data_IF_381077013609
#
_entry.id   IF_381077013609
#
_cell.length_a   1.000
_cell.length_b   1.000
_cell.length_c   1.000
_cell.angle_alpha   90.00
_cell.angle_beta   90.00
_cell.angle_gamma   90.00
#
_symmetry.space_group_name_H-M   'P 1'
#
loop_
_entity.id
_entity.type
_entity.pdbx_description
1 polymer ?
#
# COMPACT_ATOMS: atom_id res chain seq x y z
N UNK A 1 -2.83 36.70 -21.95
CA UNK A 1 -2.54 35.84 -20.62
C UNK A 1 -1.50 36.41 -20.78
N UNK A 2 -0.07 36.87 -19.89
CA UNK A 2 1.27 36.76 -19.84
C UNK A 2 1.73 35.48 -19.32
N UNK A 3 3.22 35.06 -19.34
CA UNK A 3 3.16 33.66 -18.99
C UNK A 3 3.41 34.14 -16.90
N UNK A 4 3.75 35.37 -16.51
CA UNK A 4 3.71 35.30 -14.75
C UNK A 4 1.90 35.35 -14.76
N UNK A 5 0.96 35.72 -15.89
CA UNK A 5 -0.17 35.66 -15.12
C UNK A 5 -0.63 33.92 -15.10
N UNK A 6 0.21 32.87 -16.20
CA UNK A 6 -0.44 32.23 -16.55
C UNK A 6 0.38 31.40 -15.03
N UNK A 7 1.43 31.95 -15.06
CA UNK A 7 2.26 31.32 -13.89
C UNK A 7 1.45 31.05 -12.22
N UNK A 8 0.69 32.53 -12.30
CA UNK A 8 0.24 32.84 -11.06
C UNK A 8 -0.92 32.28 -10.62
N UNK A 9 -1.49 32.34 -11.89
CA UNK A 9 -3.28 31.52 -12.30
C UNK A 9 -2.56 29.78 -11.89
N UNK A 10 -1.64 29.39 -12.10
CA UNK A 10 -1.14 27.64 -11.62
C UNK A 10 -1.07 27.93 -10.59
N UNK A 11 0.11 28.80 -9.92
CA UNK A 11 0.27 28.72 -8.33
C UNK A 11 -0.80 28.69 -7.55
N UNK A 12 -1.68 29.69 -8.09
CA UNK A 12 -3.19 29.60 -7.61
C UNK A 12 -3.98 28.71 -7.73
N UNK A 13 -4.46 27.72 -8.27
CA UNK A 13 -4.27 26.56 -8.64
C UNK A 13 -4.49 25.51 -7.57
N UNK A 14 -3.04 25.21 -7.53
CA UNK A 14 -2.40 24.03 -6.47
C UNK A 14 -3.12 24.85 -4.97
N UNK A 15 -2.71 26.02 -4.29
CA UNK A 15 -2.63 26.11 -3.09
C UNK A 15 -4.67 26.28 -2.90
N UNK A 16 -5.34 26.72 -3.99
CA UNK A 16 -7.05 25.84 -4.14
C UNK A 16 -6.88 24.09 -3.56
N UNK A 17 -6.18 23.58 -4.72
CA UNK A 17 -5.99 22.11 -4.03
C UNK A 17 -6.34 21.53 -2.77
N UNK A 18 -4.93 22.32 -2.52
CA UNK A 18 -4.71 21.48 -1.03
C UNK A 18 -5.67 22.31 0.46
N UNK A 19 -6.02 23.62 -0.25
CA UNK A 19 -7.13 23.77 0.86
C UNK A 19 -8.27 23.36 0.86
N UNK A 20 -8.88 22.85 -0.49
CA UNK A 20 -10.05 22.11 -0.84
C UNK A 20 -9.99 20.95 -0.47
N UNK A 21 -9.03 20.12 -0.47
CA UNK A 21 -8.84 18.93 -0.13
C UNK A 21 -8.91 18.99 1.85
N UNK A 22 -7.78 20.12 2.37
CA UNK A 22 -8.54 19.88 3.91
C UNK A 22 -9.78 20.34 4.60
N UNK A 23 -10.34 21.37 3.51
CA UNK A 23 -11.92 21.15 3.88
C UNK A 23 -12.72 20.18 4.07
N UNK A 24 -12.53 19.34 2.89
CA UNK A 24 -13.57 17.78 2.63
C UNK A 24 -12.80 16.97 3.37
N UNK A 25 -11.49 16.78 3.76
CA UNK A 25 -11.30 15.78 4.80
C UNK A 25 -11.78 16.21 6.21
N UNK A 26 -12.49 17.37 6.66
CA UNK A 26 -13.00 17.65 7.67
C UNK A 26 -14.02 16.74 7.92
N UNK A 27 -15.22 16.83 6.69
CA UNK A 27 -16.49 16.38 7.02
C UNK A 27 -16.29 15.05 6.60
N UNK A 28 -15.06 14.15 6.20
CA UNK A 28 -15.67 13.27 5.59
C UNK A 28 -14.22 12.00 6.46
N UNK A 29 -13.42 12.59 7.16
CA UNK A 29 -12.94 11.91 8.30
C UNK A 29 -13.93 11.94 9.87
N UNK A 30 -14.66 13.06 9.91
CA UNK A 30 -15.91 12.81 10.92
C UNK A 30 -16.88 11.69 11.19
N UNK A 31 -17.10 11.45 9.54
CA UNK A 31 -18.14 10.23 8.90
C UNK A 31 -17.27 9.03 9.46
N UNK A 32 -16.08 9.17 8.65
CA UNK A 32 -15.38 7.46 8.24
C UNK A 32 -15.07 7.29 9.82
N UNK A 33 -15.24 7.95 10.95
CA UNK A 33 -14.56 7.81 11.75
C UNK A 33 -15.88 7.25 12.72
N UNK A 34 -17.01 8.05 12.70
CA UNK A 34 -17.86 7.14 13.51
C UNK A 34 -19.11 6.36 12.95
N UNK A 35 -19.07 6.13 11.23
CA UNK A 35 -19.80 5.75 10.46
C UNK A 35 -18.93 5.04 9.45
N UNK A 36 -17.74 4.13 9.58
CA UNK A 36 -17.19 3.81 8.41
C UNK A 36 -17.53 3.29 7.27
N UNK A 37 -18.66 2.49 7.45
CA UNK A 37 -19.20 1.31 6.01
C UNK A 37 -19.63 2.76 5.55
N UNK A 38 -20.69 3.39 5.98
CA UNK A 38 -21.41 4.38 5.30
C UNK A 38 -20.43 5.70 3.98
N UNK A 39 -19.25 6.01 4.97
CA UNK A 39 -18.13 6.72 4.04
C UNK A 39 -17.53 5.96 3.15
N UNK A 40 -17.46 4.41 3.57
CA UNK A 40 -16.48 3.87 2.44
C UNK A 40 -17.31 3.33 1.10
N UNK A 41 -18.47 3.59 1.40
CA UNK A 41 -20.01 3.43 0.13
C UNK A 41 -19.87 4.95 -0.60
N UNK A 42 -19.54 5.51 0.41
CA UNK A 42 -19.65 7.23 -0.23
C UNK A 42 -18.27 7.51 -0.85
N UNK A 43 -17.38 6.79 -0.59
CA UNK A 43 -15.82 7.44 -0.50
C UNK A 43 -15.34 7.98 -2.06
N UNK A 44 -16.27 7.27 -2.97
CA UNK A 44 -15.91 7.25 -5.14
C UNK A 44 -16.55 8.97 -5.33
N UNK A 45 -18.11 8.92 -4.05
CA UNK A 45 -18.96 10.12 -4.71
C UNK A 45 -18.20 11.54 -4.21
N UNK A 46 -17.68 11.29 -2.63
CA UNK A 46 -17.16 12.21 -2.26
C UNK A 46 -15.68 12.55 -2.61
N UNK A 47 -14.77 12.05 -3.52
CA UNK A 47 -13.47 12.01 -4.25
C UNK A 47 -13.93 13.24 -5.30
N UNK A 48 -14.91 12.40 -6.30
CA UNK A 48 -15.78 13.18 -7.23
C UNK A 48 -15.95 14.51 -7.33
N UNK A 49 -16.66 14.68 -6.12
CA UNK A 49 -17.30 16.24 -5.13
C UNK A 49 -15.95 17.02 -5.25
N UNK A 50 -15.11 16.49 -4.76
CA UNK A 50 -13.69 16.86 -4.52
C UNK A 50 -12.68 17.74 -5.50
N UNK A 51 -12.92 16.66 -6.41
CA UNK A 51 -11.88 17.23 -8.27
C UNK A 51 -12.98 18.22 -8.50
N UNK A 52 -14.46 17.86 -9.23
CA UNK A 52 -15.01 18.71 -9.32
C UNK A 52 -15.12 20.34 -8.78
N UNK A 53 -15.06 20.16 -7.19
CA UNK A 53 -14.69 21.71 -6.36
C UNK A 53 -13.33 21.94 -7.21
N UNK A 54 -12.81 21.04 -6.51
CA UNK A 54 -11.03 21.34 -6.72
C UNK A 54 -10.44 22.41 -8.42
N UNK A 55 -11.74 21.95 -9.18
CA UNK A 55 -11.41 22.06 -10.87
C UNK A 55 -12.11 23.35 -11.00
N UNK A 56 -13.33 23.41 -10.39
CA UNK A 56 -14.05 24.72 -10.52
C UNK A 56 -13.67 26.11 -9.99
N UNK A 57 -13.46 27.14 -11.65
CA UNK A 57 -13.38 28.06 -11.21
C UNK A 57 -14.16 29.03 -10.20
N UNK A 58 -13.77 30.57 -10.25
CA UNK A 58 -14.70 31.80 -9.68
C UNK A 58 -15.91 31.81 -10.38
N UNK A 59 -16.21 31.57 -11.27
CA UNK A 59 -17.15 32.17 -12.69
C UNK A 59 -18.29 30.60 -12.60
N UNK A 60 -17.83 29.65 -11.53
CA UNK A 60 -18.72 28.18 -11.66
C UNK A 60 -17.93 27.32 -12.91
N UNK A 61 -16.80 27.51 -13.79
CA UNK A 61 -16.83 26.53 -14.77
C UNK A 61 -16.06 25.76 -14.14
N UNK A 62 -16.32 24.02 -14.62
CA UNK A 62 -15.12 23.03 -14.38
C UNK A 62 -14.20 22.61 -15.24
N UNK A 63 -13.32 22.73 -15.30
CA UNK A 63 -12.30 22.72 -15.70
C UNK A 63 -11.48 21.09 -15.48
N UNK A 64 -12.18 20.48 -14.78
CA UNK A 64 -11.22 19.24 -14.35
C UNK A 64 -11.05 18.33 -15.60
N UNK A 65 -11.62 17.98 -16.55
CA UNK A 65 -11.48 17.49 -17.62
C UNK A 65 -10.74 18.23 -18.80
N UNK A 66 -10.10 19.14 -18.66
CA UNK A 66 -9.46 19.54 -19.39
C UNK A 66 -8.32 19.56 -18.84
N UNK A 67 -8.29 19.55 -17.75
CA UNK A 67 -6.88 19.46 -17.22
C UNK A 67 -6.47 18.02 -16.42
N UNK A 68 -7.29 17.17 -16.58
CA UNK A 68 -7.05 15.79 -16.72
C UNK A 68 -6.49 15.22 -17.53
N UNK A 69 -6.89 15.82 -18.87
CA UNK A 69 -6.49 15.12 -20.34
C UNK A 69 -5.47 15.97 -20.59
N UNK A 70 -4.98 16.86 -19.94
CA UNK A 70 -4.04 17.96 -20.41
C UNK A 70 -2.39 17.59 -19.53
N UNK A 71 -2.58 17.63 -18.13
CA UNK A 71 -1.81 16.98 -16.92
C UNK A 71 -1.58 14.82 -16.72
N UNK A 72 -1.85 14.74 -17.18
CA UNK A 72 -2.40 13.16 -17.59
C UNK A 72 -3.06 12.50 -16.08
N UNK A 73 -4.08 13.81 -15.65
CA UNK A 73 -4.88 13.00 -14.22
C UNK A 73 -5.02 14.24 -12.92
N UNK A 74 -5.89 14.04 -12.31
CA UNK A 74 -6.27 15.00 -10.82
C UNK A 74 -4.52 15.40 -10.27
N UNK A 75 -4.78 16.39 -9.60
CA UNK A 75 -3.44 16.67 -8.67
C UNK A 75 -3.09 15.72 -7.44
N UNK A 76 -2.20 14.85 -7.32
CA UNK A 76 -1.75 14.14 -6.38
C UNK A 76 -2.26 14.18 -4.63
N UNK A 77 -2.87 15.66 -4.35
CA UNK A 77 -2.91 16.31 -3.06
C UNK A 77 -4.45 15.94 -2.98
N UNK A 78 -5.10 15.69 -3.78
CA UNK A 78 -7.01 15.48 -4.24
C UNK A 78 -6.81 13.95 -3.47
N UNK A 79 -5.98 13.03 -4.48
CA UNK A 79 -6.07 11.66 -4.13
C UNK A 79 -5.79 10.66 -2.82
N UNK A 80 -4.33 11.68 -2.73
CA UNK A 80 -3.28 11.27 -1.69
C UNK A 80 -4.15 12.07 -0.14
N UNK A 81 -5.03 12.55 0.17
CA UNK A 81 -5.97 13.13 1.01
C UNK A 81 -6.93 12.35 1.53
N UNK A 82 -7.80 11.88 0.13
CA UNK A 82 -8.77 10.46 1.19
C UNK A 82 -7.87 9.14 1.26
N UNK A 83 -6.60 8.80 0.66
CA UNK A 83 -5.89 7.49 0.73
C UNK A 83 -5.53 7.51 2.81
N UNK A 84 -5.31 9.05 2.71
CA UNK A 84 -4.70 9.28 4.20
C UNK A 84 -5.66 9.20 4.87
N UNK A 85 -6.70 9.69 4.76
CA UNK A 85 -8.34 9.64 6.08
C UNK A 85 -8.75 8.12 6.22
N UNK A 86 -8.75 7.26 4.58
CA UNK A 86 -8.93 6.14 4.49
C UNK A 86 -7.99 4.67 5.93
N UNK A 87 -6.40 5.72 5.61
CA UNK A 87 -4.97 4.92 6.41
C UNK A 87 -4.99 5.05 7.97
N UNK A 88 -6.08 6.46 8.10
CA UNK A 88 -5.66 6.91 9.45
C UNK A 88 -6.67 5.66 10.38
N UNK A 89 -8.01 5.39 9.65
CA UNK A 89 -8.56 4.17 10.12
C UNK A 89 -8.42 2.68 10.16
N UNK A 90 -7.87 2.83 8.92
CA UNK A 90 -7.90 1.36 7.67
C UNK A 90 -6.90 0.28 9.08
N UNK A 91 -6.46 0.34 10.60
CA UNK A 91 -5.87 -0.68 11.00
C UNK A 91 -7.31 -0.70 12.92
N UNK A 92 -8.11 -0.08 12.42
CA UNK A 92 -9.18 -0.71 13.26
C UNK A 92 -10.31 -0.84 12.48
N UNK A 93 -10.08 -0.82 11.17
CA UNK A 93 -10.99 -1.65 10.27
C UNK A 93 -11.14 -2.85 10.50
N UNK A 94 -12.53 -3.37 10.45
CA UNK A 94 -12.37 -5.31 10.29
C UNK A 94 -12.05 -5.37 9.02
N UNK A 95 -11.92 -7.10 8.99
CA UNK A 95 -11.62 -7.53 7.46
C UNK A 95 -12.40 -7.20 6.64
N UNK A 96 -13.91 -7.60 6.47
CA UNK A 96 -14.68 -7.01 5.66
C UNK A 96 -14.44 -5.49 5.05
N UNK A 97 -14.64 -4.44 6.13
CA UNK A 97 -14.45 -2.99 5.97
C UNK A 97 -12.92 -2.93 5.41
N UNK A 98 -11.44 -3.26 5.09
CA UNK A 98 -10.43 -3.20 5.15
C UNK A 98 -10.48 -3.53 3.53
N UNK A 99 -11.17 -4.74 3.53
CA UNK A 99 -11.35 -5.27 1.45
C UNK A 99 -12.46 -4.20 0.74
N UNK A 100 -13.32 -3.76 1.94
CA UNK A 100 -14.29 -2.96 0.96
C UNK A 100 -13.46 -1.47 0.71
N UNK A 101 -12.49 -0.82 1.46
CA UNK A 101 -11.76 0.51 1.51
C UNK A 101 -10.79 0.10 0.41
N UNK A 102 -9.79 -1.06 0.12
CA UNK A 102 -9.14 -1.54 -0.60
C UNK A 102 -10.04 -1.31 -2.18
N UNK A 103 -10.46 -1.61 -2.24
CA UNK A 103 -11.38 -1.83 -3.93
C UNK A 103 -11.91 -0.31 -4.23
N UNK A 104 -12.80 0.36 -3.36
CA UNK A 104 -12.61 1.79 -3.45
C UNK A 104 -11.28 2.72 -3.84
N UNK A 105 -10.11 2.27 -2.71
CA UNK A 105 -8.82 3.79 -2.98
C UNK A 105 -8.13 2.49 -4.27
N UNK A 106 -8.25 0.83 -4.78
CA UNK A 106 -7.72 0.67 -6.52
C UNK A 106 -8.91 1.30 -7.36
N UNK A 107 -10.03 1.81 -7.06
CA UNK A 107 -11.06 2.11 -7.97
C UNK A 107 -10.52 3.68 -8.27
N UNK A 108 -9.72 4.37 -7.51
CA UNK A 108 -9.50 5.77 -7.62
C UNK A 108 -8.01 5.55 -8.25
N UNK A 109 -7.16 5.01 -7.53
CA UNK A 109 -5.95 4.51 -8.21
C UNK A 109 -5.79 4.12 -9.64
N UNK A 110 -7.14 3.31 -10.25
CA UNK A 110 -7.21 2.55 -11.70
C UNK A 110 -7.87 3.73 -12.62
N UNK A 111 -8.08 4.52 -12.13
CA UNK A 111 -9.07 5.54 -12.87
C UNK A 111 -8.52 6.26 -13.94
N UNK A 112 -8.27 6.34 -14.80
CA UNK A 112 -7.55 6.74 -15.91
C UNK A 112 -5.95 7.38 -15.77
N UNK A 113 -5.61 6.79 -14.75
CA UNK A 113 -3.89 6.66 -14.36
C UNK A 113 -3.24 5.67 -15.47
N UNK A 114 -2.39 6.02 -15.63
CA UNK A 114 -1.03 4.96 -15.90
C UNK A 114 -0.55 4.65 -14.92
N UNK A 115 -0.37 3.23 -14.83
CA UNK A 115 0.34 2.58 -13.24
C UNK A 115 1.62 3.36 -13.19
N UNK A 116 2.54 3.34 -13.80
CA UNK A 116 3.74 4.33 -13.58
C UNK A 116 3.69 5.82 -12.46
N UNK A 117 2.35 6.36 -12.99
CA UNK A 117 2.24 7.99 -12.49
C UNK A 117 1.66 7.55 -11.36
N UNK A 118 0.42 6.47 -10.70
CA UNK A 118 0.13 5.73 -9.48
C UNK A 118 1.32 5.35 -8.50
N UNK A 119 2.55 4.58 -9.02
CA UNK A 119 3.46 4.31 -8.54
C UNK A 119 4.43 5.27 -8.17
N UNK A 120 4.82 5.87 -8.73
CA UNK A 120 5.13 7.45 -8.73
C UNK A 120 5.10 8.68 -7.73
N UNK A 121 3.62 9.22 -7.91
CA UNK A 121 2.90 10.28 -7.46
C UNK A 121 1.92 9.58 -6.83
N UNK A 122 1.36 8.68 -6.61
CA UNK A 122 -0.02 8.44 -5.44
C UNK A 122 0.12 7.39 -4.91
N UNK A 123 1.02 6.34 -4.44
CA UNK A 123 1.29 5.38 -3.60
C UNK A 123 2.31 5.72 -2.84
N UNK A 124 3.44 6.81 -2.96
CA UNK A 124 4.47 7.21 -2.50
C UNK A 124 3.92 8.19 -1.30
N UNK A 125 2.14 8.45 -1.58
CA UNK A 125 1.94 9.57 -0.83
C UNK A 125 1.18 8.97 0.65
N UNK A 126 1.02 7.80 0.30
CA UNK A 126 0.05 6.58 1.75
C UNK A 126 0.96 6.62 2.41
N UNK A 127 0.67 7.28 3.82
CA UNK A 127 1.32 7.17 5.05
C UNK A 127 0.77 6.12 5.55
N UNK A 128 -0.04 5.42 6.01
CA UNK A 128 -0.17 4.21 6.44
C UNK A 128 0.13 2.97 6.08
N UNK A 129 1.20 2.13 6.81
CA UNK A 129 1.62 1.25 6.16
C UNK A 129 0.95 0.31 6.06
N UNK A 130 -0.23 -0.05 6.84
CA UNK A 130 -0.96 -1.50 5.77
C UNK A 130 -1.83 -0.97 4.89
N UNK A 131 -2.03 -0.02 4.84
CA UNK A 131 -3.08 0.48 3.92
C UNK A 131 -1.80 -0.44 2.24
N UNK A 132 -1.14 0.90 2.39
CA UNK A 132 0.19 1.24 1.26
C UNK A 132 0.87 -0.77 1.04
N UNK A 133 0.99 -1.59 1.97
CA UNK A 133 1.06 -2.94 2.22
C UNK A 133 0.36 -3.66 1.43
N UNK A 134 -1.15 -3.50 1.61
CA UNK A 134 -1.88 -4.04 1.28
C UNK A 134 -2.35 -3.65 -0.36
N UNK A 135 -2.38 -2.60 -0.32
CA UNK A 135 -2.62 -1.95 -2.35
C UNK A 135 -1.13 -2.97 -3.09
N UNK A 136 -0.05 -3.24 -2.44
CA UNK A 136 1.41 -3.52 -2.99
C UNK A 136 0.88 -5.01 -2.99
N UNK A 137 -0.01 -5.47 -2.28
CA UNK A 137 0.07 -6.71 -1.82
C UNK A 137 -1.23 -7.47 -3.36
N UNK A 138 -2.22 -6.75 -3.24
CA UNK A 138 -3.05 -6.74 -4.51
C UNK A 138 -2.31 -6.52 -5.81
N UNK A 139 -2.09 -5.41 -5.84
CA UNK A 139 -1.56 -4.41 -7.16
C UNK A 139 -0.01 -4.06 -7.31
N UNK A 140 1.00 -5.49 -7.16
CA UNK A 140 1.90 -5.52 -7.16
C UNK A 140 2.47 -4.41 -8.02
N UNK A 141 2.55 -3.74 -9.11
CA UNK A 141 2.88 -2.83 -9.86
C UNK A 141 2.62 -1.68 -9.39
N UNK A 142 1.85 -1.03 -8.31
CA UNK A 142 1.81 0.10 -8.02
C UNK A 142 2.66 -0.06 -6.41
N UNK A 143 3.51 -1.09 -6.47
CA UNK A 143 4.59 -0.91 -5.76
C UNK A 143 5.44 0.37 -5.62
N UNK A 144 5.85 1.46 -4.64
CA UNK A 144 6.42 2.71 -5.07
C UNK A 144 7.91 2.21 -4.95
N UNK A 145 8.73 1.06 -4.59
CA UNK A 145 10.02 0.48 -4.62
C UNK A 145 10.58 1.55 -3.26
N UNK A 146 11.74 1.24 -2.45
CA UNK A 146 12.21 1.82 -1.68
C UNK A 146 13.15 2.98 -1.63
N UNK A 147 12.97 3.76 -2.87
CA UNK A 147 14.00 4.69 -3.31
C UNK A 147 13.58 6.05 -2.55
N UNK A 148 12.21 6.51 -2.25
CA UNK A 148 12.12 7.53 -1.22
C UNK A 148 13.27 7.08 -0.07
N UNK A 149 13.16 5.97 0.84
CA UNK A 149 14.17 5.58 2.05
C UNK A 149 15.70 5.90 1.61
N UNK A 150 16.12 5.63 0.46
CA UNK A 150 17.42 5.77 -0.32
C UNK A 150 17.83 6.78 -0.16
N UNK A 151 17.15 7.52 -0.83
CA UNK A 151 17.41 9.20 -1.08
C UNK A 151 17.28 9.92 0.04
N UNK A 152 16.68 9.63 0.82
CA UNK A 152 16.68 10.01 2.21
C UNK A 152 17.97 9.98 3.25
N UNK A 153 18.05 8.78 2.87
CA UNK A 153 19.47 8.35 3.51
C UNK A 153 20.51 8.68 3.21
N UNK A 154 20.59 9.41 1.81
CA UNK A 154 21.81 10.09 1.02
C UNK A 154 21.56 11.60 1.61
N UNK A 155 20.35 11.87 1.79
CA UNK A 155 20.45 12.99 1.86
C UNK A 155 20.90 13.57 3.53
N UNK A 156 21.29 12.87 4.54
CA UNK A 156 21.77 13.17 5.99
C UNK A 156 23.02 12.35 5.72
N UNK A 157 23.82 12.36 4.73
CA UNK A 157 25.68 11.81 4.32
C UNK A 157 25.84 10.84 5.57
N UNK A 158 24.47 9.79 5.46
CA UNK A 158 24.79 8.10 6.18
C UNK A 158 25.07 8.69 7.71
N UNK A 159 24.87 9.75 8.11
CA UNK A 159 24.52 9.70 9.79
C UNK A 159 23.28 10.15 10.34
N UNK A 160 22.86 9.26 10.71
CA UNK A 160 21.61 8.90 11.89
C UNK A 160 21.29 9.77 12.75
N UNK A 161 22.09 10.36 13.44
CA UNK A 161 21.95 11.52 14.60
C UNK A 161 21.03 12.71 13.56
N UNK A 162 21.52 13.13 12.60
CA UNK A 162 20.64 14.04 11.65
C UNK A 162 19.39 13.44 11.42
N UNK A 163 19.76 12.48 10.64
CA UNK A 163 17.95 11.83 10.56
C UNK A 163 16.80 12.05 11.41
N UNK A 164 17.52 11.48 12.81
CA UNK A 164 17.03 11.45 13.85
C UNK A 164 15.83 12.70 14.03
N UNK A 165 17.12 13.37 14.08
CA UNK A 165 16.77 15.11 15.07
C UNK A 165 15.82 15.73 14.19
N UNK A 166 16.04 15.47 12.16
CA UNK A 166 15.37 16.15 11.31
C UNK A 166 13.79 15.50 11.35
N UNK A 167 13.95 14.16 10.99
CA UNK A 167 12.30 13.10 10.52
C UNK A 167 11.59 12.70 11.52
N UNK A 168 12.62 12.91 12.66
CA UNK A 168 11.68 11.77 13.95
C UNK A 168 11.26 13.06 15.17
N UNK A 169 10.09 12.39 15.37
CA UNK A 169 9.58 13.46 16.88
C UNK A 169 9.69 12.05 17.98
N UNK A 170 9.35 13.56 19.04
CA UNK A 170 9.42 13.07 20.49
C UNK A 170 9.10 11.21 20.57
N UNK A 171 7.95 10.83 19.70
CA UNK A 171 7.18 9.61 20.01
C UNK A 171 7.78 8.78 19.42
N UNK A 172 8.79 9.05 18.60
CA UNK A 172 9.05 7.76 17.41
C UNK A 172 8.47 7.78 16.32
N UNK A 173 8.02 8.70 15.64
CA UNK A 173 7.10 8.99 14.58
C UNK A 173 7.68 9.92 13.57
N UNK A 174 7.70 9.50 12.37
CA UNK A 174 7.86 10.44 11.40
C UNK A 174 7.33 11.83 10.98
N UNK A 175 8.24 12.52 11.02
CA UNK A 175 7.58 14.14 10.63
C UNK A 175 6.85 13.95 9.45
N UNK A 176 5.64 14.52 9.82
CA UNK A 176 4.98 14.56 8.14
C UNK A 176 5.04 15.71 6.98
N UNK A 177 6.29 16.97 7.55
CA UNK A 177 6.08 17.67 6.83
C UNK A 177 8.10 17.25 6.10
N UNK A 178 8.58 16.34 6.46
CA UNK A 178 9.74 15.27 6.45
C UNK A 178 10.05 14.34 5.61
N UNK A 179 8.96 13.43 6.07
CA UNK A 179 8.85 11.83 5.32
C UNK A 179 7.16 11.76 4.23
N UNK A 180 7.33 11.16 2.96
CA UNK A 180 6.06 11.28 2.13
C UNK A 180 5.66 10.12 2.48
N UNK A 181 6.15 8.83 2.76
CA UNK A 181 5.47 7.47 2.78
C UNK A 181 6.32 7.10 4.48
N UNK A 182 5.48 6.42 5.44
CA UNK A 182 6.29 6.10 6.60
C UNK A 182 6.13 4.42 6.16
N UNK A 183 5.68 3.75 5.84
CA UNK A 183 6.48 2.61 4.94
C UNK A 183 7.46 2.68 4.23
N UNK A 184 7.61 3.09 3.03
CA UNK A 184 8.58 2.74 2.49
C UNK A 184 10.25 3.39 3.47
N UNK A 185 10.14 4.63 4.12
CA UNK A 185 11.19 4.49 4.80
C UNK A 185 11.72 3.79 6.00
N UNK A 186 10.10 3.53 7.30
CA UNK A 186 10.40 2.49 7.79
C UNK A 186 10.99 1.35 7.60
N UNK A 187 10.47 0.65 6.42
CA UNK A 187 11.22 -0.45 5.33
C UNK A 187 12.50 -0.33 4.93
N UNK A 188 12.93 1.08 4.36
CA UNK A 188 14.37 1.20 4.06
C UNK A 188 15.22 1.08 5.03
N UNK A 189 14.62 2.03 6.48
CA UNK A 189 16.05 1.66 7.72
C UNK A 189 15.78 0.52 8.07
N UNK A 190 14.85 -0.34 8.09
CA UNK A 190 15.09 -1.88 8.70
C UNK A 190 16.05 -3.02 7.86
N UNK A 191 16.19 -2.43 6.68
CA UNK A 191 17.02 -3.24 5.83
C UNK A 191 18.36 -3.12 5.71
N UNK A 192 19.33 -4.35 6.23
CA UNK A 192 20.72 -4.16 6.22
C UNK A 192 21.50 -3.62 4.70
N UNK A 193 20.78 -4.36 3.98
CA UNK A 193 21.26 -3.73 2.56
C UNK A 193 20.33 -3.06 1.96
N UNK A 194 19.83 -1.73 2.62
CA UNK A 194 19.65 -0.56 2.31
C UNK A 194 20.20 0.79 3.06
N UNK A 195 20.59 0.49 4.59
CA UNK A 195 21.02 1.42 5.53
C UNK A 195 21.65 0.29 6.60
N UNK A 196 22.95 0.88 7.12
CA UNK A 196 23.18 0.22 8.59
C UNK A 196 22.66 0.83 9.79
N UNK A 197 21.74 2.07 9.98
CA UNK A 197 20.91 2.06 10.21
C UNK A 197 19.77 1.68 10.83
N UNK A 198 19.50 0.28 11.11
CA UNK A 198 18.08 -0.59 11.52
C UNK A 198 18.75 -0.57 12.68
N UNK A 199 19.46 -1.16 13.74
CA UNK A 199 19.60 -1.41 15.03
C UNK A 199 19.60 0.37 16.14
N UNK A 200 20.01 1.08 15.44
CA UNK A 200 19.63 2.72 15.88
C UNK A 200 18.50 3.57 15.78
N UNK A 201 17.37 3.27 14.40
CA UNK A 201 16.19 3.23 14.32
C UNK A 201 15.77 2.47 15.42
N UNK A 202 15.80 1.34 15.83
CA UNK A 202 15.01 0.13 16.90
C UNK A 202 14.78 0.69 18.15
N UNK A 203 15.79 1.53 18.42
CA UNK A 203 15.66 2.00 19.88
C UNK A 203 15.05 3.14 20.05
N UNK A 204 14.68 4.12 19.03
CA UNK A 204 14.25 5.61 18.94
C UNK A 204 12.49 5.11 18.46
N UNK A 205 12.47 4.09 17.65
CA UNK A 205 10.43 4.16 16.66
C UNK A 205 9.87 3.92 17.59
N UNK A 206 8.69 3.94 17.63
CA UNK A 206 7.13 4.04 18.21
C UNK A 206 7.09 2.22 18.16
N UNK A 207 6.85 1.85 19.14
CA UNK A 207 6.75 0.33 18.93
C UNK A 207 5.42 0.13 18.21
N UNK A 208 4.43 0.72 18.35
CA UNK A 208 3.27 0.41 17.85
C UNK A 208 3.26 0.37 16.04
N UNK A 209 4.17 1.37 15.87
CA UNK A 209 4.46 2.07 14.06
C UNK A 209 5.21 0.98 13.50
N UNK A 210 6.44 0.87 14.51
CA UNK A 210 7.18 -0.36 13.65
C UNK A 210 6.28 -1.75 13.75
N UNK A 211 5.51 -2.06 14.56
CA UNK A 211 4.50 -3.45 14.30
C UNK A 211 3.35 -3.41 12.49
N UNK A 212 3.01 -2.04 12.87
CA UNK A 212 2.57 -2.17 11.19
C UNK A 212 3.26 -2.00 9.92
N UNK A 213 4.80 -1.44 10.33
CA UNK A 213 5.95 -1.73 9.20
C UNK A 213 6.27 -3.32 9.05
N UNK A 214 6.51 -3.83 10.25
CA UNK A 214 6.59 -5.32 10.25
C UNK A 214 5.76 -5.84 9.86
N UNK A 215 4.07 -6.06 9.62
CA UNK A 215 3.60 -6.33 9.53
C UNK A 215 3.14 -6.42 7.96
N UNK A 216 3.05 -4.97 7.47
CA UNK A 216 3.35 -4.56 5.92
C UNK A 216 4.12 -5.45 5.21
N UNK A 217 5.85 -5.63 5.52
CA UNK A 217 6.71 -6.05 5.08
C UNK A 217 6.73 -7.67 4.99
N UNK A 218 5.84 -8.41 5.84
CA UNK A 218 5.72 -9.72 6.67
C UNK A 218 4.07 -10.47 4.96
N UNK A 219 3.37 -9.29 5.39
CA UNK A 219 2.28 -9.06 4.36
C UNK A 219 2.75 -9.46 2.88
N UNK A 220 3.56 -8.17 2.35
CA UNK A 220 4.38 -8.33 0.99
C UNK A 220 4.90 -9.87 0.85
N UNK A 221 5.63 -9.83 1.42
CA UNK A 221 6.43 -11.41 1.42
C UNK A 221 5.53 -12.69 1.49
N UNK A 222 4.93 -12.70 2.53
CA UNK A 222 4.07 -13.75 2.35
C UNK A 222 2.60 -14.04 2.14
N UNK A 223 1.83 -12.90 1.78
CA UNK A 223 0.44 -13.49 1.41
C UNK A 223 -0.05 -14.14 0.35
N UNK A 224 0.84 -14.37 -0.74
CA UNK A 224 0.39 -14.85 -1.78
C UNK A 224 0.47 -16.17 -1.49
N UNK A 225 1.71 -17.14 -0.84
CA UNK A 225 2.12 -17.99 -0.13
C UNK A 225 1.26 -19.06 0.43
N UNK A 226 0.68 -18.12 1.94
CA UNK A 226 -0.67 -18.50 2.47
C UNK A 226 -1.85 -18.50 2.29
N UNK A 227 -2.35 -17.85 1.21
CA UNK A 227 -3.31 -17.74 0.31
C UNK A 227 -3.45 -19.06 -0.81
N UNK A 228 -2.50 -19.56 -1.11
CA UNK A 228 -2.26 -20.79 -2.04
C UNK A 228 -2.73 -21.91 -1.26
N UNK A 229 -1.59 -21.80 0.31
CA UNK A 229 -1.95 -22.76 1.47
C UNK A 229 -3.85 -23.13 2.08
N UNK A 230 -4.80 -22.13 1.99
CA UNK A 230 -6.09 -21.88 1.96
C UNK A 230 -6.47 -21.71 0.58
N UNK A 231 -7.03 -22.72 -0.05
CA UNK A 231 -7.77 -22.89 -1.32
C UNK A 231 -9.02 -23.18 -1.00
N UNK A 232 -10.18 -22.53 -1.43
CA UNK A 232 -11.62 -23.94 -1.08
C UNK A 232 -11.33 -25.10 -1.43
N UNK A 233 -12.26 -25.90 -1.13
CA UNK A 233 -12.29 -27.06 -2.08
C UNK A 233 -12.68 -27.15 -3.49
N UNK A 234 -13.39 -25.96 -3.74
CA UNK A 234 -14.33 -25.56 -4.96
C UNK A 234 -13.09 -24.94 -5.98
N UNK A 235 -12.29 -23.94 -5.37
CA UNK A 235 -10.84 -23.83 -6.42
C UNK A 235 -9.80 -24.82 -6.43
N UNK A 236 -9.79 -26.23 -5.83
CA UNK A 236 -9.05 -27.01 -5.63
C UNK A 236 -10.00 -27.76 -6.65
N UNK A 237 -10.95 -28.02 -7.14
CA UNK A 237 -11.61 -28.97 -8.04
C UNK A 237 -11.75 -28.03 -8.98
N UNK A 238 -11.88 -26.61 -9.18
CA UNK A 238 -11.71 -25.98 -10.22
C UNK A 238 -9.93 -26.21 -11.04
N UNK A 239 -8.93 -26.21 -10.15
CA UNK A 239 -7.55 -26.36 -10.58
C UNK A 239 -7.52 -27.71 -11.12
N UNK A 240 -8.10 -29.29 -10.36
CA UNK A 240 -7.81 -30.74 -11.15
C UNK A 240 -8.91 -30.40 -12.02
N UNK A 241 -9.75 -29.88 -12.34
CA UNK A 241 -10.90 -29.91 -13.85
C UNK A 241 -9.75 -29.16 -14.48
N UNK A 242 -9.33 -28.02 -14.51
CA UNK A 242 -8.37 -27.37 -15.96
C UNK A 242 -7.28 -28.10 -16.04
N UNK A 243 -6.64 -29.12 -15.21
CA UNK A 243 -5.44 -29.80 -15.35
C UNK A 243 -5.68 -31.12 -15.89
N UNK A 244 -6.94 -31.17 -16.40
CA UNK A 244 -7.38 -32.33 -17.49
C UNK A 244 -8.00 -33.54 -16.88
N UNK A 245 -7.64 -33.59 -15.05
CA UNK A 245 -7.41 -34.41 -14.09
C UNK A 245 -6.30 -35.50 -14.23
N UNK A 246 -5.03 -34.23 -15.24
CA UNK A 246 -3.74 -35.09 -15.13
C UNK A 246 -3.07 -35.37 -13.27
N UNK A 247 -3.98 -34.72 -12.26
CA UNK A 247 -3.65 -34.69 -10.93
C UNK A 247 -4.15 -34.71 -9.97
N UNK A 248 -3.73 -36.02 -9.35
CA UNK A 248 -5.43 -36.24 -8.65
C UNK A 248 -5.60 -34.79 -7.04
N UNK A 249 -6.88 -34.64 -7.40
CA UNK A 249 -6.71 -33.87 -6.31
C UNK A 249 -6.39 -33.88 -4.35
N UNK A 250 -6.29 -35.38 -3.76
CA UNK A 250 -6.01 -35.48 -2.94
C UNK A 250 -3.78 -35.20 -2.37
N UNK A 251 -3.90 -35.82 -3.53
CA UNK A 251 -2.02 -35.24 -4.15
C UNK A 251 -1.70 -33.97 -4.12
N UNK A 252 -2.70 -33.09 -4.62
CA UNK A 252 -2.59 -31.73 -4.98
C UNK A 252 -2.27 -30.58 -3.50
N UNK A 253 -3.34 -31.37 -2.40
CA UNK A 253 -3.36 -30.32 -1.59
C UNK A 253 -2.02 -30.66 -0.51
N UNK A 254 -1.34 -32.09 -0.20
CA UNK A 254 -0.61 -32.20 0.41
C UNK A 254 0.91 -31.99 -0.10
N UNK A 255 1.23 -31.96 -1.46
CA UNK A 255 2.25 -31.48 -2.42
C UNK A 255 2.37 -30.10 -2.12
N UNK A 256 1.16 -29.50 -2.66
CA UNK A 256 1.33 -28.03 -2.32
C UNK A 256 1.59 -27.80 -0.95
N UNK A 257 0.62 -27.73 -0.09
CA UNK A 257 2.01 -27.64 1.64
C UNK A 257 2.99 -28.18 1.60
N UNK A 258 3.55 -29.17 1.31
CA UNK A 258 4.87 -29.76 1.35
C UNK A 258 5.93 -28.38 1.09
N UNK A 259 5.74 -28.19 -0.43
CA UNK A 259 6.14 -27.03 -1.31
C UNK A 259 6.06 -25.92 -1.14
N UNK A 260 5.21 -24.82 -0.64
CA UNK A 260 4.49 -24.45 0.26
C UNK A 260 5.49 -24.07 1.52
N UNK A 261 5.09 -24.49 2.83
CA UNK A 261 5.92 -25.16 3.52
C UNK A 261 7.53 -24.63 3.24
N UNK A 262 8.28 -25.58 2.59
CA UNK A 262 10.19 -25.23 2.29
C UNK A 262 9.82 -23.34 1.66
N UNK A 263 9.02 -23.31 0.66
CA UNK A 263 9.22 -22.20 0.10
C UNK A 263 9.26 -20.85 1.41
N UNK A 264 8.13 -21.08 2.52
CA UNK A 264 7.93 -19.70 3.50
C UNK A 264 8.63 -19.98 4.22
N UNK A 265 9.46 -21.36 4.64
CA UNK A 265 11.28 -21.11 5.60
C UNK A 265 12.20 -20.81 5.19
N UNK A 266 12.43 -20.94 3.54
CA UNK A 266 13.66 -20.00 2.60
C UNK A 266 13.28 -18.44 2.94
N UNK A 267 11.98 -18.63 2.54
CA UNK A 267 11.48 -16.85 2.07
C UNK A 267 11.94 -16.44 4.03
N UNK A 268 11.39 -16.98 4.82
CA UNK A 268 11.77 -16.63 6.47
C UNK A 268 13.20 -16.33 6.45
N UNK A 269 14.04 -17.03 6.24
CA UNK A 269 15.34 -17.33 6.59
C UNK A 269 16.07 -16.22 5.45
N UNK A 270 15.56 -15.87 4.07
CA UNK A 270 15.70 -14.76 3.60
C UNK A 270 15.42 -13.26 4.03
N UNK A 271 14.12 -12.94 4.16
CA UNK A 271 13.97 -12.28 4.89
C UNK A 271 14.40 -11.86 6.50
N UNK A 272 14.54 -12.84 7.35
CA UNK A 272 15.56 -12.80 8.67
C UNK A 272 17.68 -12.01 8.60
N UNK A 273 17.49 -12.74 7.35
CA UNK A 273 18.98 -12.07 7.10
C UNK A 273 19.25 -10.99 6.04
N UNK A 274 18.13 -9.83 6.22
CA UNK A 274 18.12 -8.64 5.68
C UNK A 274 17.68 -7.41 6.91
N UNK A 275 16.87 -8.46 7.91
CA UNK A 275 16.73 -7.29 9.16
C UNK A 275 17.73 -7.41 10.71
N UNK A 276 17.92 -6.86 11.35
CA UNK A 276 18.22 -6.47 12.74
C UNK A 276 17.10 -7.97 13.26
N UNK A 277 18.28 -8.22 14.35
CA UNK A 277 17.75 -9.72 15.21
C UNK A 277 16.91 -9.59 16.16
N UNK A 278 16.70 -8.28 16.34
CA UNK A 278 15.88 -7.67 17.28
C UNK A 278 14.22 -7.92 16.50
N UNK A 279 13.95 -7.85 15.75
CA UNK A 279 12.59 -7.90 15.31
C UNK A 279 12.80 -9.78 14.51
N UNK A 280 13.01 -10.31 14.60
CA UNK A 280 13.25 -11.27 14.22
C UNK A 280 11.75 -12.10 14.79
N UNK A 281 11.46 -11.96 15.60
CA UNK A 281 10.25 -12.46 16.95
C UNK A 281 9.11 -11.76 16.78
N UNK A 282 9.27 -10.87 15.61
CA UNK A 282 7.93 -9.87 15.28
C UNK A 282 7.59 -10.69 14.09
N UNK A 283 8.83 -10.66 13.13
CA UNK A 283 8.45 -11.29 12.30
C UNK A 283 7.71 -12.55 12.48
N UNK A 284 8.28 -13.47 13.08
CA UNK A 284 7.40 -14.92 13.44
C UNK A 284 6.27 -14.28 13.78
N UNK A 285 6.00 -13.62 14.65
CA UNK A 285 4.57 -13.16 15.54
C UNK A 285 3.88 -12.99 13.88
N UNK A 286 3.71 -11.92 13.31
CA UNK A 286 3.29 -11.76 12.18
C UNK A 286 3.21 -13.34 11.20
N UNK A 287 4.46 -13.41 10.40
CA UNK A 287 4.18 -14.77 9.56
C UNK A 287 3.06 -15.72 10.14
N UNK A 288 2.69 -15.88 11.48
CA UNK A 288 1.79 -16.72 12.28
C UNK A 288 -0.12 -15.86 12.31
N UNK A 289 0.06 -14.70 12.47
CA UNK A 289 -0.92 -14.30 12.67
C UNK A 289 -2.00 -14.29 11.25
N UNK A 290 -0.97 -14.00 10.27
CA UNK A 290 -2.08 -14.38 8.87
C UNK A 290 -3.34 -13.21 8.51
N UNK A 291 -3.13 -11.88 9.17
CA UNK A 291 -3.95 -10.86 9.14
C UNK A 291 -3.40 -9.63 7.98
N UNK A 292 -3.30 -10.07 6.52
CA UNK A 292 -3.03 -9.59 5.65
C UNK A 292 -4.12 -9.27 4.78
N UNK A 293 -4.07 -8.32 3.89
CA UNK A 293 -5.05 -8.30 2.50
C UNK A 293 -5.14 -9.67 1.82
N UNK A 294 -6.43 -10.16 1.50
CA UNK A 294 -6.28 -11.49 0.00
C UNK A 294 -6.39 -10.77 -1.00
N UNK A 295 -5.39 -11.10 -2.08
CA UNK A 295 -5.67 -10.58 -3.14
C UNK A 295 -6.72 -10.77 -3.96
N UNK A 296 -7.20 -11.80 -3.89
CA UNK A 296 -8.45 -12.50 -4.55
C UNK A 296 -9.88 -11.91 -4.23
N UNK A 297 -10.11 -11.07 -3.23
CA UNK A 297 -11.12 -9.99 -2.93
C UNK A 297 -11.18 -8.86 -3.19
N UNK A 298 -10.03 -8.49 -4.29
CA UNK A 298 -10.45 -7.13 -4.91
C UNK A 298 -9.74 -7.66 -6.37
N UNK A 299 -9.57 -8.72 -6.79
CA UNK A 299 -9.39 -9.09 -8.25
C UNK A 299 -9.96 -10.65 -8.75
N UNK A 300 -10.75 -10.76 -8.96
CA UNK A 300 -11.06 -11.73 -8.89
C UNK A 300 -10.89 -12.78 -10.11
N UNK A 301 -10.35 -12.05 -11.13
CA UNK A 301 -9.91 -12.44 -12.55
C UNK A 301 -8.66 -12.82 -12.38
N UNK A 302 -7.86 -12.57 -11.37
CA UNK A 302 -6.75 -13.58 -10.95
C UNK A 302 -6.14 -14.28 -10.62
N UNK A 303 -8.08 -15.25 -10.30
CA UNK A 303 -7.83 -16.44 -10.02
C UNK A 303 -7.19 -17.77 -11.00
N UNK A 304 -6.47 -17.19 -12.15
CA UNK A 304 -6.03 -17.58 -13.46
C UNK A 304 -4.61 -17.55 -12.96
N UNK A 305 -3.94 -16.42 -12.81
CA UNK A 305 -2.46 -16.68 -12.03
C UNK A 305 -1.88 -17.16 -11.16
N UNK A 306 -2.98 -17.71 -9.92
CA UNK A 306 -2.84 -18.85 -9.39
C UNK A 306 -3.13 -19.74 -9.63
N UNK A 307 -3.97 -20.41 -10.63
CA UNK A 307 -3.64 -21.71 -11.48
C UNK A 307 -2.36 -22.35 -12.16
N UNK A 308 -2.27 -21.24 -12.86
CA UNK A 308 -0.57 -21.23 -13.25
C UNK A 308 0.43 -21.05 -12.38
N UNK A 309 0.83 -20.75 -11.49
CA UNK A 309 1.50 -20.44 -10.32
C UNK A 309 1.31 -22.08 -9.65
N UNK A 310 0.31 -22.45 -9.51
CA UNK A 310 -0.13 -23.60 -8.76
C UNK A 310 0.71 -25.08 -10.12
N UNK A 311 -0.11 -24.91 -10.83
CA UNK A 311 1.05 -26.09 -12.10
C UNK A 311 2.28 -25.78 -12.21
N UNK A 312 3.23 -24.53 -12.27
CA UNK A 312 4.60 -24.57 -12.41
C UNK A 312 4.93 -25.07 -10.80
N UNK A 313 4.40 -25.00 -9.61
CA UNK A 313 4.87 -25.88 -8.91
C UNK A 313 4.70 -27.04 -8.49
N UNK A 314 3.55 -27.50 -9.01
CA UNK A 314 3.52 -28.85 -9.37
C UNK A 314 4.55 -29.52 -9.96
N UNK A 315 4.77 -28.93 -11.10
CA UNK A 315 6.10 -29.19 -12.21
C UNK A 315 7.11 -29.05 -11.66
N UNK A 316 7.27 -28.28 -10.76
CA UNK A 316 8.83 -28.14 -9.91
C UNK A 316 9.26 -29.54 -9.26
N UNK A 317 8.11 -30.33 -8.64
CA UNK A 317 8.19 -31.07 -8.23
C UNK A 317 7.82 -32.65 -8.51
N UNK A 318 8.02 -32.19 -10.05
CA UNK A 318 8.08 -34.56 -10.18
C UNK A 318 9.33 -34.17 -11.23
#
# INVERSE_FOLDING_TARGET
MDFDEFNKSLEDSFNVHYKISKEILDNFSQLIWSNPNEALDNLFLEYNKSLDRAYTNENGENMRSFVEATCGGPHEAIPSAFYNVVGSVYPLLNREMKNKSLIKILGILDHDLDWQEVQFSHTSYIREPLLLSDISIVQQMYWPGLDEGKNLIKKYNDLFCDFKFEAIDENGNFKKDKIKSDFLVGYSLLRKDVCNWGEDYLKIVNPKFLDKIIQGVVGMNFSNYFRLKNLSEEEIHEINWRSEGKINYMQIKDKLETILNKKISKKEKELKNLFPKEIHSKIDFFINEKNWADLYFCEPHRKYFIFKNIERYLEESL
#
